data_IF_483626278639
#
_entry.id   IF_483626278639
#
_cell.length_a   1.000
_cell.length_b   1.000
_cell.length_c   1.000
_cell.angle_alpha   90.00
_cell.angle_beta   90.00
_cell.angle_gamma   90.00
#
_symmetry.space_group_name_H-M   'P 1'
#
loop_
_entity.id
_entity.type
_entity.pdbx_description
1 polymer ?
#
# COMPACT_ATOMS: atom_id res chain seq x y z
N UNK A 1 -9.66 15.64 36.74
CA UNK A 1 -8.67 15.99 35.66
C UNK A 1 -8.48 14.80 34.58
N UNK A 2 -9.01 14.71 33.94
CA UNK A 2 -8.98 12.81 33.19
C UNK A 2 -7.97 13.55 32.63
N UNK A 3 -7.10 11.95 32.90
CA UNK A 3 -5.89 11.33 32.56
C UNK A 3 -6.13 11.32 31.23
N UNK A 4 -6.38 11.85 30.16
CA UNK A 4 -5.17 11.60 28.90
C UNK A 4 -4.92 10.36 28.52
N UNK A 5 -5.57 9.14 28.04
CA UNK A 5 -4.99 7.84 28.37
C UNK A 5 -3.90 8.20 26.60
N UNK A 6 -2.45 8.27 26.83
CA UNK A 6 -1.71 8.21 26.31
C UNK A 6 -1.92 6.66 25.35
N UNK A 7 -2.20 6.77 24.32
CA UNK A 7 -2.26 5.42 23.24
C UNK A 7 -0.82 5.19 22.70
N UNK A 8 -0.09 4.03 23.02
CA UNK A 8 1.36 3.69 22.51
C UNK A 8 1.10 4.05 21.03
N UNK A 9 2.21 4.67 20.73
CA UNK A 9 2.53 5.47 19.05
C UNK A 9 1.55 4.22 17.95
N UNK A 10 2.26 3.28 18.22
CA UNK A 10 1.45 1.97 17.02
C UNK A 10 0.04 2.02 17.31
N UNK A 11 -0.66 2.96 17.63
CA UNK A 11 -2.34 2.98 17.97
C UNK A 11 -2.56 3.95 17.14
N UNK A 12 -1.77 4.92 17.20
CA UNK A 12 -2.13 6.55 16.77
C UNK A 12 -2.61 6.63 15.44
N UNK A 13 -1.80 5.85 14.31
CA UNK A 13 -1.78 5.99 13.48
C UNK A 13 -3.12 5.00 12.63
N UNK A 14 -3.13 3.84 13.43
CA UNK A 14 -4.27 3.31 12.88
C UNK A 14 -5.60 3.61 13.09
N UNK A 15 -5.83 4.88 14.58
CA UNK A 15 -7.11 5.86 14.56
C UNK A 15 -6.60 6.83 13.59
N UNK A 16 -6.23 7.45 13.44
CA UNK A 16 -5.80 8.48 12.17
C UNK A 16 -6.22 7.72 10.59
N UNK A 17 -5.45 6.71 10.44
CA UNK A 17 -5.70 6.05 8.87
C UNK A 17 -7.46 5.54 9.30
N UNK A 18 -7.87 5.09 10.13
CA UNK A 18 -9.38 4.32 10.87
C UNK A 18 -10.17 5.59 10.10
N UNK A 19 -9.91 6.96 10.64
CA UNK A 19 -11.00 7.86 10.87
C UNK A 19 -10.67 9.16 9.14
N UNK A 20 -9.85 8.92 8.55
CA UNK A 20 -9.33 9.82 7.09
C UNK A 20 -9.97 8.32 6.34
N UNK A 21 -9.63 7.04 6.59
CA UNK A 21 -11.01 5.98 5.65
C UNK A 21 -12.19 6.39 5.79
N UNK A 22 -12.79 6.51 7.05
CA UNK A 22 -14.28 7.24 7.34
C UNK A 22 -14.70 8.09 6.71
N UNK A 23 -13.99 9.62 6.57
CA UNK A 23 -14.07 10.83 6.09
C UNK A 23 -14.07 10.48 4.40
N UNK A 24 -13.31 9.48 3.85
CA UNK A 24 -13.07 9.23 2.39
C UNK A 24 -14.54 8.32 2.29
N UNK A 25 -14.93 7.68 2.98
CA UNK A 25 -16.55 7.00 3.22
C UNK A 25 -17.22 7.66 2.62
N UNK A 26 -17.74 8.63 3.32
CA UNK A 26 -19.14 9.66 4.01
C UNK A 26 -18.98 10.91 2.51
N UNK A 27 -17.34 10.67 1.66
CA UNK A 27 -17.55 11.10 0.57
C UNK A 27 -16.55 13.08 1.01
N UNK A 28 -16.09 12.97 1.99
CA UNK A 28 -15.54 14.56 2.33
C UNK A 28 -14.26 14.49 1.47
N UNK A 29 -13.93 13.53 0.70
CA UNK A 29 -12.57 13.33 -0.13
C UNK A 29 -12.94 12.37 -0.88
N UNK A 30 -13.21 12.88 -2.17
CA UNK A 30 -14.10 12.28 -3.33
C UNK A 30 -12.84 11.60 -4.11
N UNK A 31 -12.90 10.53 -4.49
CA UNK A 31 -12.03 9.74 -5.47
C UNK A 31 -11.29 10.92 -6.74
N UNK A 32 -10.12 10.62 -6.85
CA UNK A 32 -8.96 11.77 -7.33
C UNK A 32 -9.07 13.00 -7.23
N UNK A 33 -9.43 13.83 -5.67
CA UNK A 33 -9.15 14.53 -4.77
C UNK A 33 -7.93 14.12 -4.12
N UNK A 34 -7.53 15.65 -3.44
CA UNK A 34 -6.01 15.38 -2.94
C UNK A 34 -6.21 15.33 -1.24
N UNK A 35 -5.53 15.02 -0.67
CA UNK A 35 -5.93 14.72 1.01
C UNK A 35 -5.28 15.97 1.45
N UNK A 36 -5.66 17.10 2.82
CA UNK A 36 -4.67 17.36 3.57
C UNK A 36 -3.11 17.43 3.49
N UNK A 37 -2.39 18.24 3.04
CA UNK A 37 -0.74 17.92 4.08
C UNK A 37 -0.64 17.27 4.48
N UNK A 38 -0.04 16.27 5.04
CA UNK A 38 0.90 15.64 6.26
C UNK A 38 0.74 16.51 7.60
N UNK A 39 1.73 17.94 7.30
CA UNK A 39 1.71 18.87 8.11
C UNK A 39 0.40 19.40 8.94
N UNK A 40 -0.98 19.81 8.11
CA UNK A 40 -2.21 19.65 8.52
C UNK A 40 -2.61 18.97 9.04
N UNK A 41 -2.79 17.73 8.61
CA UNK A 41 -3.34 16.49 9.25
C UNK A 41 -2.84 16.57 10.61
N UNK A 42 -1.19 16.28 10.75
CA UNK A 42 -0.47 16.87 12.69
C UNK A 42 -0.90 17.56 12.90
N UNK A 43 -1.07 18.88 12.42
CA UNK A 43 -1.65 19.66 13.23
C UNK A 43 -3.09 19.60 14.00
N UNK A 44 -3.92 18.90 13.13
CA UNK A 44 -5.14 18.23 13.50
C UNK A 44 -5.96 17.43 14.43
N UNK A 45 -4.80 16.32 14.25
CA UNK A 45 -4.86 15.31 15.08
C UNK A 45 -3.56 15.41 16.70
N UNK A 46 -2.82 16.45 16.63
CA UNK A 46 -2.03 16.96 17.51
C UNK A 46 -0.53 15.80 18.03
N UNK A 47 -0.51 15.03 16.38
CA UNK A 47 0.76 13.85 16.60
C UNK A 47 1.70 14.91 15.78
N UNK A 48 2.95 13.47 15.58
CA UNK A 48 3.81 13.88 14.77
C UNK A 48 3.93 13.45 13.48
N UNK A 49 4.51 14.42 12.46
CA UNK A 49 4.72 13.46 10.92
C UNK A 49 4.46 12.50 10.37
N UNK A 50 5.15 11.89 11.47
CA UNK A 50 5.74 10.81 10.88
C UNK A 50 4.90 9.69 11.46
N UNK A 51 4.01 9.74 12.61
CA UNK A 51 2.92 9.35 12.74
C UNK A 51 1.78 9.11 11.66
N UNK A 52 1.32 10.28 10.99
CA UNK A 52 0.70 10.85 10.15
C UNK A 52 1.12 10.15 9.09
N UNK A 53 2.35 9.67 8.41
CA UNK A 53 3.18 8.95 7.51
C UNK A 53 2.79 7.80 7.42
N UNK A 54 2.89 7.31 8.86
CA UNK A 54 2.37 5.47 9.13
C UNK A 54 0.90 5.60 8.36
N UNK A 55 0.14 6.30 9.26
CA UNK A 55 -1.39 6.33 8.73
C UNK A 55 -1.61 6.49 7.28
N UNK A 56 -1.16 7.64 6.92
CA UNK A 56 -1.34 7.16 4.98
C UNK A 56 -0.93 6.36 4.24
N UNK A 57 0.72 5.54 4.72
CA UNK A 57 1.13 4.43 4.20
C UNK A 57 0.18 3.44 4.54
N UNK A 58 -0.45 2.86 5.87
CA UNK A 58 -1.45 2.45 5.89
C UNK A 58 -2.46 2.31 4.56
N UNK A 59 -3.33 3.50 4.67
CA UNK A 59 -4.15 3.77 3.59
C UNK A 59 -3.77 3.35 2.19
N UNK A 60 -2.88 3.36 1.81
CA UNK A 60 -1.31 3.54 0.99
C UNK A 60 -1.63 2.03 0.17
N UNK A 61 -1.14 1.15 1.36
CA UNK A 61 -1.16 -0.26 1.31
C UNK A 61 -2.32 -0.96 1.06
N UNK A 62 -3.54 -0.55 1.46
CA UNK A 62 -4.98 -0.56 1.23
C UNK A 62 -5.67 -0.55 -0.57
N UNK A 63 -4.67 0.39 -0.90
CA UNK A 63 -4.86 0.94 -2.36
C UNK A 63 -6.29 2.02 -2.43
N UNK A 64 -6.40 2.52 -1.09
CA UNK A 64 -7.18 3.96 -0.63
C UNK A 64 -6.83 4.63 -1.42
N UNK A 65 -5.65 5.11 -1.38
CA UNK A 65 -4.46 6.32 -1.56
C UNK A 65 -3.42 5.89 -2.24
N UNK A 66 -3.14 7.37 -2.87
CA UNK A 66 -1.67 7.30 -3.57
C UNK A 66 -0.77 8.33 -3.15
N UNK A 67 0.48 8.53 -2.73
CA UNK A 67 1.22 8.96 -2.47
C UNK A 67 2.56 9.15 -3.24
N UNK A 68 2.20 10.62 -3.67
CA UNK A 68 2.52 10.95 -4.99
C UNK A 68 3.77 11.64 -4.57
N UNK A 69 5.31 11.50 -5.06
CA UNK A 69 6.01 12.12 -4.31
C UNK A 69 6.20 13.38 -4.82
N UNK A 70 6.37 15.32 -4.12
CA UNK A 70 6.29 16.34 -4.66
C UNK A 70 4.84 16.46 -4.43
N UNK A 71 3.62 15.95 -4.54
CA UNK A 71 2.47 16.26 -5.31
C UNK A 71 1.91 15.92 -4.38
N UNK A 72 1.86 15.24 -3.30
CA UNK A 72 0.92 15.08 -2.15
C UNK A 72 0.00 13.31 -2.12
N UNK A 73 -0.99 13.42 -1.63
CA UNK A 73 -1.49 11.80 -1.14
C UNK A 73 -3.02 11.90 -1.93
N UNK A 74 -3.24 11.27 -2.63
CA UNK A 74 -4.96 11.23 -3.49
C UNK A 74 -5.39 10.44 -3.34
N UNK A 75 -6.95 10.06 -3.53
CA UNK A 75 -7.87 9.23 -3.34
C UNK A 75 -7.50 8.25 -4.56
N UNK A 76 -7.46 7.31 -4.09
CA UNK A 76 -7.92 6.50 -5.67
C UNK A 76 -8.88 5.89 -5.50
N UNK A 77 -9.74 5.05 -4.32
CA UNK A 77 -10.87 4.67 -4.47
C UNK A 77 -12.01 4.65 -3.10
N UNK A 78 -13.28 4.25 -3.08
CA UNK A 78 -13.59 4.55 -1.70
C UNK A 78 -13.86 2.97 -1.59
N UNK A 79 -13.13 2.94 0.02
CA UNK A 79 -12.87 1.54 0.48
C UNK A 79 -14.31 0.89 0.67
N UNK A 80 -14.78 -0.67 0.64
CA UNK A 80 -16.29 -1.05 1.26
C UNK A 80 -15.76 -1.29 2.85
N UNK A 81 -17.27 -1.23 3.06
CA UNK A 81 -17.52 -1.25 4.63
C UNK A 81 -16.73 -2.88 4.79
N UNK A 82 -16.76 -3.48 4.37
CA UNK A 82 -16.69 -5.03 4.11
C UNK A 82 -15.48 -5.37 3.47
N UNK A 83 -14.30 -4.90 3.52
CA UNK A 83 -13.27 -5.14 3.07
C UNK A 83 -12.24 -6.44 3.81
N UNK A 84 -12.71 -7.81 3.27
CA UNK A 84 -11.65 -9.03 3.88
C UNK A 84 -10.78 -8.86 5.08
N UNK A 85 -10.38 -10.42 4.91
CA UNK A 85 -9.49 -11.06 5.88
C UNK A 85 -7.72 -10.51 5.88
N UNK A 86 -7.66 -10.34 4.55
CA UNK A 86 -6.76 -10.12 3.84
C UNK A 86 -6.10 -8.63 4.83
N UNK A 87 -6.86 -7.86 4.90
CA UNK A 87 -6.56 -6.19 5.79
C UNK A 87 -6.39 -6.36 7.36
N UNK A 88 -6.58 -8.11 7.73
CA UNK A 88 -6.12 -8.57 9.10
C UNK A 88 -4.66 -8.36 9.25
N UNK A 89 -4.10 -8.68 8.29
CA UNK A 89 -2.64 -8.30 8.43
C UNK A 89 -1.88 -6.85 9.04
N UNK A 90 -2.60 -5.65 8.02
CA UNK A 90 -2.72 -4.12 8.51
C UNK A 90 -3.36 -3.86 10.03
N UNK A 91 -4.05 -4.46 10.41
CA UNK A 91 -4.85 -4.34 11.75
C UNK A 91 -3.83 -5.21 12.46
N UNK A 92 -2.74 -6.08 12.45
CA UNK A 92 -2.32 -6.70 13.18
C UNK A 92 -0.99 -5.51 14.15
N UNK A 93 -0.22 -5.93 14.56
CA UNK A 93 0.59 -5.17 15.52
C UNK A 93 1.54 -4.90 14.83
N UNK A 94 2.15 -5.12 13.45
CA UNK A 94 2.75 -4.85 12.40
C UNK A 94 2.39 -4.06 12.22
N UNK A 95 3.95 -2.93 11.89
CA UNK A 95 3.59 -1.39 11.01
C UNK A 95 3.98 -1.56 9.76
N UNK A 96 2.95 -0.32 9.27
CA UNK A 96 3.62 -0.42 7.15
C UNK A 96 4.92 -0.20 7.32
N UNK A 97 5.84 0.32 8.06
CA UNK A 97 6.98 0.31 7.65
C UNK A 97 7.79 -0.73 8.20
N UNK A 98 7.13 -1.73 8.79
CA UNK A 98 8.05 -3.37 9.02
C UNK A 98 7.78 -4.16 7.88
N UNK A 99 6.05 -3.92 7.16
CA UNK A 99 6.12 -4.62 6.37
C UNK A 99 6.40 -4.41 4.79
N UNK A 100 7.07 -2.68 4.91
CA UNK A 100 7.59 -2.96 3.32
C UNK A 100 8.52 -2.70 3.67
N UNK A 101 9.98 -3.23 4.93
CA UNK A 101 10.79 -3.74 5.12
C UNK A 101 11.05 -5.23 4.80
N UNK A 102 9.92 -5.73 5.12
CA UNK A 102 9.57 -7.46 4.97
C UNK A 102 10.12 -7.24 3.83
N UNK A 103 9.05 -7.04 2.79
CA UNK A 103 8.72 -6.76 1.57
C UNK A 103 10.02 -6.29 0.42
N UNK A 104 10.42 -5.32 1.33
CA UNK A 104 11.98 -5.04 0.26
C UNK A 104 13.00 -5.96 0.19
N UNK A 105 13.05 -7.11 1.12
CA UNK A 105 14.06 -8.07 1.63
C UNK A 105 13.68 -9.56 0.42
N UNK A 106 12.17 -9.65 0.88
CA UNK A 106 11.98 -11.17 0.19
C UNK A 106 11.77 -10.78 -1.23
N UNK A 107 11.58 -9.03 -1.70
CA UNK A 107 11.24 -9.14 -3.24
C UNK A 107 12.16 -9.06 -3.82
N UNK A 108 12.79 -8.88 -3.46
CA UNK A 108 14.17 -8.68 -3.82
C UNK A 108 14.84 -9.75 -4.06
N UNK A 109 15.48 -10.66 -2.98
CA UNK A 109 15.66 -11.95 -3.24
C UNK A 109 14.71 -12.93 -3.95
N UNK A 110 13.68 -12.97 -3.89
CA UNK A 110 13.36 -13.36 -5.07
C UNK A 110 13.21 -12.70 -6.35
N UNK A 111 13.82 -12.01 -6.84
CA UNK A 111 14.19 -11.17 -8.27
C UNK A 111 15.17 -12.20 -8.34
N UNK A 112 16.33 -11.91 -7.29
CA UNK A 112 17.16 -12.41 -8.29
C UNK A 112 17.14 -13.98 -7.91
N UNK A 113 16.12 -14.83 -7.50
CA UNK A 113 16.34 -16.21 -7.76
C UNK A 113 15.24 -16.49 -8.72
N UNK A 114 14.76 -15.58 -9.41
CA UNK A 114 14.13 -15.71 -10.07
C UNK A 114 14.88 -15.30 -11.68
N UNK A 115 15.40 -14.43 -11.56
CA UNK A 115 16.28 -14.22 -13.12
C UNK A 115 17.60 -15.21 -13.04
N UNK A 116 17.64 -16.17 -12.13
CA UNK A 116 18.15 -17.48 -12.64
C UNK A 116 17.57 -18.82 -13.00
N UNK A 117 16.34 -18.16 -12.61
CA UNK A 117 15.27 -20.07 -13.04
C UNK A 117 13.92 -19.71 -13.80
N UNK A 118 13.89 -18.24 -14.37
CA UNK A 118 13.23 -17.70 -15.14
C UNK A 118 12.84 -18.56 -16.77
N UNK A 119 12.40 -19.05 -17.38
CA UNK A 119 11.62 -19.53 -18.84
C UNK A 119 11.64 -18.50 -19.08
N UNK A 120 11.99 -18.74 -20.82
CA UNK A 120 11.79 -17.83 -21.83
C UNK A 120 10.49 -17.05 -21.60
N UNK A 121 9.24 -18.09 -21.58
CA UNK A 121 7.93 -17.40 -21.42
C UNK A 121 7.27 -16.92 -20.06
N UNK A 122 8.18 -16.94 -19.26
CA UNK A 122 7.96 -15.95 -18.12
C UNK A 122 8.85 -14.47 -17.99
N UNK A 123 9.75 -14.41 -19.08
CA UNK A 123 10.40 -13.43 -19.05
C UNK A 123 9.17 -12.17 -20.01
N UNK A 124 8.58 -13.31 -20.89
CA UNK A 124 7.91 -12.46 -21.79
C UNK A 124 6.60 -12.22 -21.29
N UNK A 125 6.10 -12.77 -20.82
CA UNK A 125 4.88 -12.24 -19.93
C UNK A 125 5.53 -11.40 -18.84
N UNK A 126 6.26 -10.90 -18.23
CA UNK A 126 6.71 -9.96 -17.46
C UNK A 126 6.77 -8.82 -18.33
N UNK A 127 7.46 -8.98 -19.41
CA UNK A 127 7.39 -8.00 -20.50
C UNK A 127 6.27 -7.20 -20.86
N UNK A 128 5.07 -8.41 -21.35
CA UNK A 128 3.96 -7.70 -21.55
C UNK A 128 3.15 -7.18 -20.18
N UNK A 129 3.35 -7.68 -19.01
CA UNK A 129 2.76 -7.14 -17.65
C UNK A 129 3.23 -5.51 -17.71
N UNK A 130 4.64 -5.24 -17.45
CA UNK A 130 4.96 -3.43 -17.82
C UNK A 130 4.87 -2.97 -19.08
N UNK A 131 4.68 -3.45 -20.32
CA UNK A 131 3.92 -2.29 -21.26
C UNK A 131 2.62 -2.08 -21.18
N UNK A 132 2.31 -3.00 -20.41
CA UNK A 132 0.28 -3.04 -19.83
C UNK A 132 0.49 -1.95 -18.79
N UNK A 133 1.00 -1.82 -17.45
CA UNK A 133 1.53 -0.57 -16.83
C UNK A 133 1.64 0.74 -17.66
N UNK A 134 2.96 0.24 -18.56
CA UNK A 134 3.05 1.83 -19.11
C UNK A 134 1.83 2.40 -19.87
N UNK A 135 1.52 1.72 -20.22
CA UNK A 135 0.07 2.14 -21.28
C UNK A 135 -0.67 2.91 -20.09
N UNK A 136 -1.15 1.94 -18.74
CA UNK A 136 -2.10 2.59 -18.17
C UNK A 136 -1.62 3.97 -17.29
N UNK A 137 -0.08 3.96 -16.69
CA UNK A 137 0.79 4.62 -16.81
C UNK A 137 -0.22 6.36 -17.31
N UNK A 138 0.01 6.26 -19.02
CA UNK A 138 -0.10 7.07 -19.76
C UNK A 138 -1.40 7.68 -20.15
N UNK A 139 -2.25 6.84 -19.44
CA UNK A 139 -3.89 7.47 -19.67
C UNK A 139 -4.18 7.40 -18.11
N UNK A 140 -3.31 7.46 -17.27
CA UNK A 140 -3.65 8.02 -15.83
C UNK A 140 -4.57 6.90 -15.28
N UNK A 141 -4.76 6.04 -15.78
CA UNK A 141 -5.11 4.41 -14.88
C UNK A 141 -4.30 3.57 -13.95
N UNK A 142 -4.31 3.94 -12.85
CA UNK A 142 -3.39 3.37 -11.63
C UNK A 142 -3.84 1.88 -11.10
N UNK A 143 -5.01 1.47 -11.94
CA UNK A 143 -5.23 0.13 -11.62
C UNK A 143 -3.97 -0.69 -10.90
N UNK A 144 -3.81 -1.43 -9.51
CA UNK A 144 -3.19 -1.89 -9.11
C UNK A 144 -2.89 -3.31 -9.30
N UNK A 145 -4.10 -3.69 -10.31
CA UNK A 145 -4.13 -5.22 -10.56
C UNK A 145 -2.34 -4.98 -11.43
N UNK A 146 -1.79 -4.11 -12.08
CA UNK A 146 -0.72 -4.85 -13.02
C UNK A 146 0.53 -5.21 -11.97
N UNK A 147 0.51 -4.21 -10.68
CA UNK A 147 1.87 -4.50 -9.98
C UNK A 147 1.54 -5.46 -9.32
N UNK A 148 0.49 -5.83 -9.00
CA UNK A 148 0.32 -7.06 -7.86
C UNK A 148 1.07 -8.20 -8.86
N UNK A 149 0.31 -8.34 -9.80
CA UNK A 149 0.27 -9.45 -11.01
C UNK A 149 2.09 -9.34 -11.86
N UNK A 150 2.47 -8.39 -11.13
CA UNK A 150 3.95 -8.52 -11.69
C UNK A 150 5.09 -9.34 -10.80
N UNK A 151 4.67 -9.00 -9.59
CA UNK A 151 4.99 -9.96 -8.01
C UNK A 151 5.25 -10.89 -8.11
N UNK A 152 3.37 -11.41 -8.16
CA UNK A 152 2.76 -13.00 -8.80
C UNK A 152 3.88 -13.76 -10.15
N UNK A 153 4.27 -12.70 -11.23
CA UNK A 153 4.85 -13.88 -11.83
C UNK A 153 5.82 -14.03 -11.51
N UNK A 154 6.61 -12.56 -11.25
CA UNK A 154 7.83 -13.06 -10.81
C UNK A 154 8.61 -14.03 -9.67
N UNK A 155 7.51 -14.24 -8.84
CA UNK A 155 7.66 -15.18 -7.69
C UNK A 155 7.15 -16.76 -8.50
N UNK A 156 6.41 -16.50 -9.26
CA UNK A 156 6.23 -18.25 -10.29
C UNK A 156 6.91 -18.63 -10.72
N UNK A 157 8.18 -17.35 -11.43
CA UNK A 157 9.27 -17.35 -12.35
C UNK A 157 10.27 -18.21 -11.46
N UNK A 158 10.18 -17.90 -9.69
CA UNK A 158 11.17 -18.60 -9.01
C UNK A 158 11.24 -20.38 -9.20
N UNK A 159 9.69 -20.73 -9.68
CA UNK A 159 9.40 -22.30 -9.66
C UNK A 159 9.36 -23.08 -8.32
N UNK A 160 9.62 -21.88 -6.91
CA UNK A 160 9.02 -22.25 -6.25
C UNK A 160 7.90 -21.97 -5.35
N UNK A 161 7.14 -22.62 -4.95
CA UNK A 161 5.86 -22.48 -4.34
C UNK A 161 5.33 -22.04 -3.30
N UNK A 162 6.42 -22.22 -2.67
CA UNK A 162 6.44 -21.67 -0.86
C UNK A 162 6.53 -19.81 -1.07
N UNK A 163 7.96 -19.75 -2.34
CA UNK A 163 7.83 -18.63 -2.15
C UNK A 163 6.80 -17.63 -3.08
N UNK A 164 6.08 -18.02 -4.19
CA UNK A 164 5.03 -17.90 -4.41
C UNK A 164 3.97 -17.24 -3.64
N UNK A 165 3.42 -18.26 -2.73
CA UNK A 165 2.38 -17.80 -1.73
C UNK A 165 2.61 -16.89 -0.58
N UNK A 166 4.02 -16.50 -0.26
CA UNK A 166 4.55 -15.57 0.28
C UNK A 166 4.35 -14.08 0.01
N UNK A 167 3.81 -14.08 -1.74
CA UNK A 167 3.67 -12.81 -1.97
C UNK A 167 2.19 -12.95 -2.87
N UNK A 168 1.28 -13.85 -2.68
CA UNK A 168 -0.08 -13.49 -2.81
C UNK A 168 -0.99 -12.82 -1.36
#
# INVERSE_FOLDING_TARGET
MDKAVILPEKKQYQEIGEDLRAQIIQGHYPVGSRLPPERNIAETYGVSRTIVREALLMLELQGTVDMRQGSGVYVMRIPEEHENEEERFLNSDVGPFEILQARQLLESNIAAFAAKMATRADIDNLRRIIEQEQRAIAVDDRSQDNNKMFHLVLAGATQNQLLLATVE
#
